data_IF_867880516523
#
_entry.id   IF_867880516523
#
_cell.length_a   1.000
_cell.length_b   1.000
_cell.length_c   1.000
_cell.angle_alpha   90.00
_cell.angle_beta   90.00
_cell.angle_gamma   90.00
#
_symmetry.space_group_name_H-M   'P 1'
#
loop_
_entity.id
_entity.type
_entity.pdbx_description
1 polymer ?
#
# COMPACT_ATOMS: atom_id res chain seq x y z
N UNK A 1 -11.42 -14.36 -0.17
CA UNK A 1 -11.39 -12.85 -0.27
C UNK A 1 -10.18 -12.36 -1.00
N UNK A 2 -10.65 -11.00 -1.97
CA UNK A 2 -9.06 -10.36 -2.26
C UNK A 2 -8.87 -9.91 -0.96
N UNK A 3 -7.22 -9.59 -0.99
CA UNK A 3 -6.60 -8.02 -0.23
C UNK A 3 -5.61 -7.99 -0.60
N UNK A 4 -6.25 -6.23 -0.85
CA UNK A 4 -5.49 -5.68 -1.42
C UNK A 4 -4.34 -4.55 -0.22
N UNK A 5 -3.62 -4.58 -0.63
CA UNK A 5 -2.15 -4.15 0.20
C UNK A 5 -1.86 -3.03 0.13
N UNK A 6 -2.23 -1.85 0.70
CA UNK A 6 -1.60 -0.18 0.40
C UNK A 6 -0.48 0.21 1.07
N UNK A 7 0.58 0.36 0.12
CA UNK A 7 1.91 0.94 1.31
C UNK A 7 1.83 2.44 1.02
N UNK A 8 2.34 2.90 2.26
CA UNK A 8 2.59 4.33 2.32
C UNK A 8 4.18 4.74 2.67
N UNK A 9 5.27 5.29 1.59
CA UNK A 9 6.21 5.71 1.47
C UNK A 9 6.81 6.23 3.30
N UNK A 10 8.16 5.96 3.60
CA UNK A 10 8.73 6.12 5.30
C UNK A 10 8.83 7.09 5.36
N UNK A 11 8.48 8.41 4.35
CA UNK A 11 8.90 9.73 4.27
C UNK A 11 7.38 10.10 4.91
N UNK A 12 6.31 9.59 4.85
CA UNK A 12 4.87 9.49 5.00
C UNK A 12 4.66 9.27 6.53
N UNK A 13 5.21 10.01 7.43
CA UNK A 13 4.67 9.85 8.35
C UNK A 13 3.93 11.16 9.54
N UNK A 14 4.13 11.17 10.50
CA UNK A 14 2.52 11.92 11.07
C UNK A 14 3.00 13.44 10.31
N UNK A 15 4.22 14.12 10.33
CA UNK A 15 4.20 15.76 9.99
C UNK A 15 4.28 15.56 9.05
N UNK A 16 3.86 14.81 7.29
CA UNK A 16 3.71 14.78 6.45
C UNK A 16 2.36 15.05 5.67
N UNK A 17 2.22 15.76 4.73
CA UNK A 17 0.83 15.76 4.17
C UNK A 17 0.52 14.39 3.82
N UNK A 18 -0.96 13.87 4.01
CA UNK A 18 -0.96 12.74 3.03
C UNK A 18 -0.93 12.73 1.53
N UNK A 19 -1.00 11.38 1.14
CA UNK A 19 -1.12 11.44 -0.62
C UNK A 19 -2.64 11.71 -1.20
N UNK A 20 -2.98 12.68 -1.72
CA UNK A 20 -3.82 13.14 -2.68
C UNK A 20 -5.18 11.88 -2.57
N UNK A 21 -6.20 11.81 -1.93
CA UNK A 21 -6.77 11.11 -2.51
C UNK A 21 -6.81 9.62 -1.89
N UNK A 22 -5.53 9.09 -1.13
CA UNK A 22 -5.23 8.00 -0.80
C UNK A 22 -6.26 7.18 0.39
N UNK A 23 -6.29 8.40 1.38
CA UNK A 23 -7.27 8.30 2.69
C UNK A 23 -9.05 7.84 1.97
N UNK A 24 -9.10 8.23 0.98
CA UNK A 24 -10.68 8.35 0.61
C UNK A 24 -10.83 7.04 -0.10
N UNK A 25 -10.16 6.79 -0.91
CA UNK A 25 -9.55 5.70 -1.56
C UNK A 25 -9.55 4.11 -0.96
N UNK A 26 -8.43 4.41 0.08
CA UNK A 26 -8.72 3.26 1.15
C UNK A 26 -9.84 2.88 1.93
N UNK A 27 -10.49 3.89 2.28
CA UNK A 27 -12.07 4.25 2.94
C UNK A 27 -12.67 3.17 1.96
N UNK A 28 -12.74 3.39 1.11
CA UNK A 28 -13.50 3.15 -0.27
C UNK A 28 -13.59 1.40 -0.48
N UNK A 29 -12.01 1.41 -0.85
CA UNK A 29 -11.79 -0.11 -0.46
C UNK A 29 -11.95 -0.74 0.22
N UNK A 30 -12.19 -0.83 1.59
CA UNK A 30 -12.61 -1.20 2.89
C UNK A 30 -13.49 -1.79 3.03
N UNK A 31 -14.64 -1.10 2.12
CA UNK A 31 -15.76 -1.03 1.81
C UNK A 31 -16.78 -1.99 0.75
N UNK A 32 -15.79 -2.06 0.16
CA UNK A 32 -16.16 -3.18 -0.77
C UNK A 32 -16.48 -4.49 -0.64
N UNK A 33 -17.28 -5.45 -1.18
CA UNK A 33 -17.61 -6.75 -0.73
C UNK A 33 -16.30 -7.42 -0.98
N UNK A 34 -15.73 -8.48 -0.52
CA UNK A 34 -14.63 -8.99 -0.77
C UNK A 34 -13.06 -8.78 -0.82
N UNK A 35 -13.27 -7.55 -0.18
CA UNK A 35 -11.74 -7.00 -0.18
C UNK A 35 -11.44 -6.56 1.20
N UNK A 36 -10.10 -6.86 1.47
CA UNK A 36 -9.65 -6.54 2.89
C UNK A 36 -8.47 -5.95 2.46
N UNK A 37 -8.23 -4.93 3.46
CA UNK A 37 -7.47 -3.71 3.00
C UNK A 37 -6.32 -3.44 4.36
N UNK A 38 -5.21 -4.11 4.33
CA UNK A 38 -3.86 -3.28 5.28
C UNK A 38 -3.09 -2.35 4.04
N UNK A 39 -2.70 -1.49 5.56
CA UNK A 39 -1.61 -0.72 5.49
C UNK A 39 -0.30 -1.73 5.72
N UNK A 40 0.48 -1.46 4.80
CA UNK A 40 1.97 -2.66 4.51
C UNK A 40 2.76 -1.62 4.70
N UNK A 41 3.53 -1.82 5.89
CA UNK A 41 4.75 -0.76 6.07
C UNK A 41 6.18 -0.79 6.62
N UNK A 42 7.43 -0.63 6.10
CA UNK A 42 8.55 -1.05 6.42
C UNK A 42 8.87 0.32 8.08
N UNK A 43 9.64 -0.47 9.06
CA UNK A 43 10.17 0.68 9.67
C UNK A 43 11.25 1.17 9.49
N UNK A 44 11.54 2.24 9.85
CA UNK A 44 12.62 2.94 10.21
C UNK A 44 13.81 2.52 11.20
N UNK A 45 14.54 1.65 10.91
CA UNK A 45 15.54 1.26 12.38
C UNK A 45 16.24 2.13 13.05
N UNK A 46 16.93 3.06 12.22
CA UNK A 46 17.12 4.67 13.45
C UNK A 46 16.37 5.68 13.89
N UNK A 47 15.13 5.45 13.45
CA UNK A 47 14.33 6.72 14.26
C UNK A 47 13.47 5.67 15.11
N UNK A 48 13.69 6.30 16.58
CA UNK A 48 12.78 5.88 17.54
C UNK A 48 11.63 5.56 17.57
N UNK A 49 11.44 6.77 17.02
CA UNK A 49 9.71 6.81 17.24
C UNK A 49 8.85 6.74 16.15
N UNK A 50 9.74 6.39 15.03
CA UNK A 50 8.88 5.32 13.85
C UNK A 50 7.78 4.94 13.92
N UNK A 51 7.41 3.65 14.91
CA UNK A 51 6.66 3.07 14.70
C UNK A 51 5.23 4.18 15.20
N UNK A 52 5.72 4.41 16.28
CA UNK A 52 4.50 5.45 17.13
C UNK A 52 3.62 6.21 16.16
N UNK A 53 4.78 6.84 15.53
CA UNK A 53 4.20 8.18 14.39
C UNK A 53 3.43 7.66 13.23
N UNK A 54 3.69 6.48 12.54
CA UNK A 54 2.74 5.74 11.76
C UNK A 54 1.55 5.45 12.28
N UNK A 55 1.35 4.60 13.87
CA UNK A 55 0.18 4.62 14.37
C UNK A 55 -0.63 5.54 14.52
N UNK A 56 0.15 6.52 14.92
CA UNK A 56 -0.45 8.03 15.27
C UNK A 56 -1.37 8.53 14.12
N UNK A 57 -0.57 8.63 12.70
CA UNK A 57 -0.94 8.91 11.25
C UNK A 57 -2.16 7.93 10.78
N UNK A 58 -2.14 6.88 11.11
CA UNK A 58 -3.01 6.25 10.55
C UNK A 58 -4.50 6.63 11.47
N UNK A 59 -4.22 6.70 12.47
CA UNK A 59 -5.17 7.00 13.59
C UNK A 59 -5.72 7.88 13.40
N UNK A 60 -5.14 9.38 13.30
CA UNK A 60 -5.48 10.63 12.98
C UNK A 60 -6.46 10.43 11.51
N UNK A 61 -6.13 9.50 10.18
CA UNK A 61 -6.24 10.26 9.00
C UNK A 61 -7.25 8.69 8.79
N UNK A 62 -7.36 7.53 8.98
CA UNK A 62 -7.69 6.79 8.78
C UNK A 62 -9.20 6.52 9.52
N UNK A 63 -8.41 6.25 11.12
CA UNK A 63 -9.42 6.31 11.89
C UNK A 63 -8.93 5.22 12.74
N UNK A 64 -9.45 4.81 13.94
CA UNK A 64 -8.78 4.19 14.90
C UNK A 64 -8.99 2.84 14.61
N UNK A 65 -10.04 1.92 13.79
CA UNK A 65 -10.56 0.98 13.50
C UNK A 65 -9.18 0.48 12.14
N UNK A 66 -8.40 1.47 11.81
CA UNK A 66 -7.23 1.18 10.91
C UNK A 66 -6.21 0.83 11.35
N UNK A 67 -6.02 0.99 12.50
CA UNK A 67 -4.99 0.62 13.64
C UNK A 67 -4.28 -0.59 13.54
N UNK A 68 -5.38 -1.60 13.93
CA UNK A 68 -5.28 -3.19 13.19
C UNK A 68 -5.08 -3.67 12.19
N UNK A 69 -5.17 -2.67 10.89
CA UNK A 69 -4.75 -3.30 9.57
C UNK A 69 -3.52 -2.65 9.21
N UNK A 70 -2.62 -2.51 10.38
CA UNK A 70 -1.24 -2.06 10.12
C UNK A 70 -0.44 -3.31 9.82
N UNK A 71 0.41 -3.66 9.00
CA UNK A 71 1.44 -4.91 8.75
C UNK A 71 2.66 -4.15 8.88
N UNK A 72 3.55 -4.37 9.79
CA UNK A 72 4.71 -3.87 9.98
C UNK A 72 5.63 -4.87 9.68
N UNK A 73 6.61 -4.74 8.71
CA UNK A 73 8.03 -5.72 8.23
C UNK A 73 8.87 -4.70 7.53
N UNK A 74 10.38 -5.48 8.02
CA UNK A 74 10.97 -4.86 6.91
C UNK A 74 10.96 -5.66 5.89
N UNK A 75 10.43 -6.54 5.77
CA UNK A 75 10.87 -7.79 4.44
C UNK A 75 9.23 -7.95 3.76
N UNK A 76 8.71 -7.05 2.79
CA UNK A 76 7.15 -7.51 2.28
C UNK A 76 7.03 -8.60 1.77
N UNK A 77 7.91 -9.39 1.30
CA UNK A 77 7.86 -10.97 0.91
C UNK A 77 6.94 -11.22 1.54
N UNK A 78 7.68 -11.19 2.82
CA UNK A 78 6.72 -12.15 4.06
C UNK A 78 5.63 -11.88 4.24
N UNK A 79 4.46 -11.32 3.66
CA UNK A 79 3.15 -10.46 3.86
C UNK A 79 2.36 -11.11 2.84
N UNK A 80 1.40 -11.85 3.13
CA UNK A 80 0.61 -12.79 2.47
C UNK A 80 -0.43 -11.61 1.74
N UNK A 81 -0.94 -11.77 0.17
CA UNK A 81 -2.60 -10.88 0.28
C UNK A 81 -2.10 -11.61 -1.70
N UNK A 82 -3.29 -10.51 -2.01
CA UNK A 82 -3.52 -10.40 -3.54
C UNK A 82 -2.61 -9.74 -4.14
N UNK A 83 -2.58 -8.24 -3.82
CA UNK A 83 -2.06 -7.47 -4.13
C UNK A 83 -1.21 -6.29 -3.24
N UNK A 84 -0.24 -6.19 -3.95
CA UNK A 84 0.86 -5.02 -3.66
C UNK A 84 0.54 -3.88 -4.24
N UNK A 85 0.02 -2.41 -3.96
CA UNK A 85 0.30 -1.37 -4.49
C UNK A 85 1.59 -0.06 -3.53
N UNK A 86 2.45 -0.79 -4.25
CA UNK A 86 3.85 0.07 -3.45
C UNK A 86 4.46 0.98 -4.91
N UNK A 87 5.01 2.03 -4.05
CA UNK A 87 5.85 3.13 -4.94
C UNK A 87 7.39 2.70 -5.63
N UNK A 88 7.67 1.25 -4.92
CA UNK A 88 8.94 0.88 -4.55
C UNK A 88 8.83 -0.15 -5.46
N UNK A 89 9.69 -0.11 -7.03
CA UNK A 89 10.06 -0.76 -7.93
C UNK A 89 10.61 -1.99 -7.51
N UNK A 90 11.69 -2.24 -6.99
CA UNK A 90 11.97 -3.52 -6.26
C UNK A 90 11.96 -4.01 -5.03
N UNK A 91 11.02 -4.69 -4.69
CA UNK A 91 10.41 -5.49 -3.55
C UNK A 91 11.14 -7.19 -3.25
N UNK A 92 12.32 -7.25 -2.64
CA UNK A 92 13.16 -8.33 -2.89
C UNK A 92 13.01 -8.93 -1.25
N UNK A 93 13.30 -10.04 -0.79
CA UNK A 93 13.27 -10.24 0.51
C UNK A 93 13.41 -11.64 0.20
N UNK A 94 13.05 -12.58 1.60
CA UNK A 94 13.15 -13.86 1.58
C UNK A 94 12.59 -14.74 1.02
N UNK A 95 10.77 -14.57 0.29
CA UNK A 95 10.25 -15.10 -0.29
C UNK A 95 10.50 -14.59 -2.16
N UNK A 96 11.05 -15.33 -2.81
CA UNK A 96 11.13 -15.18 -3.82
C UNK A 96 10.20 -14.69 -4.87
N UNK A 97 9.05 -15.66 -4.41
CA UNK A 97 7.98 -15.31 -5.57
C UNK A 97 6.72 -15.06 -4.35
N UNK A 98 6.53 -13.92 -4.40
CA UNK A 98 5.56 -13.00 -3.30
C UNK A 98 3.85 -13.99 -3.32
N UNK A 99 3.21 -14.30 -2.70
CA UNK A 99 1.80 -13.94 -2.56
C UNK A 99 0.97 -13.23 -3.75
N UNK A 100 1.69 -11.86 -3.73
CA UNK A 100 1.03 -10.53 -4.11
C UNK A 100 1.34 -10.46 -5.48
N UNK A 101 0.42 -9.88 -6.20
CA UNK A 101 1.11 -9.05 -7.35
C UNK A 101 1.40 -7.53 -7.43
N UNK A 102 2.31 -7.11 -7.43
CA UNK A 102 2.74 -5.67 -7.50
C UNK A 102 2.56 -5.00 -8.42
N UNK A 103 1.52 -4.05 -8.09
CA UNK A 103 1.20 -2.94 -8.63
C UNK A 103 2.02 -1.42 -8.38
N UNK A 104 3.01 -1.01 -9.16
CA UNK A 104 3.28 0.57 -8.93
C UNK A 104 2.97 1.57 -8.98
N UNK A 105 2.88 2.09 -7.66
CA UNK A 105 2.48 3.32 -7.70
C UNK A 105 3.72 4.21 -8.45
N UNK A 106 3.11 5.09 -8.97
CA UNK A 106 3.78 6.52 -9.77
C UNK A 106 4.60 7.36 -8.77
N UNK A 107 5.31 7.66 -8.76
CA UNK A 107 6.47 8.30 -7.88
C UNK A 107 7.06 8.86 -8.77
N UNK A 108 8.15 9.97 -8.51
CA UNK A 108 8.91 11.14 -8.91
C UNK A 108 9.99 10.00 -9.09
N UNK A 109 10.80 8.92 -8.39
CA UNK A 109 11.93 8.76 -8.05
C UNK A 109 11.46 7.16 -9.40
N UNK A 110 10.23 6.59 -9.62
CA UNK A 110 9.65 5.78 -10.16
C UNK A 110 9.40 6.01 -11.62
N UNK A 111 9.36 7.06 -11.90
CA UNK A 111 8.40 7.49 -13.53
C UNK A 111 9.01 7.16 -14.73
N UNK A 112 10.27 6.98 -14.90
CA UNK A 112 11.27 6.78 -15.53
C UNK A 112 11.73 5.20 -15.74
N UNK A 113 11.61 4.54 -14.36
CA UNK A 113 11.75 3.03 -14.35
C UNK A 113 11.59 2.06 -14.86
N UNK A 114 11.90 1.02 -15.89
CA UNK A 114 10.94 -0.25 -16.31
C UNK A 114 10.80 -0.76 -15.36
N UNK A 115 9.41 -1.55 -15.48
CA UNK A 115 8.34 -2.01 -14.44
C UNK A 115 8.12 -3.04 -14.86
N UNK A 116 8.67 -3.71 -16.50
CA UNK A 116 8.30 -4.80 -17.07
C UNK A 116 6.80 -5.13 -17.40
N UNK A 117 6.33 -6.11 -17.29
CA UNK A 117 4.78 -6.13 -17.40
C UNK A 117 3.17 -6.03 -16.29
N UNK A 118 4.59 -4.99 -15.35
CA UNK A 118 3.52 -4.83 -13.98
C UNK A 118 2.61 -3.69 -14.25
N UNK A 119 1.38 -3.50 -13.71
CA UNK A 119 0.81 -2.44 -13.80
C UNK A 119 1.13 -1.33 -12.76
N UNK A 120 0.38 -0.06 -13.81
CA UNK A 120 1.03 1.21 -12.39
C UNK A 120 -0.20 2.06 -12.22
N UNK A 121 -0.25 2.43 -11.27
CA UNK A 121 -1.34 3.38 -10.51
C UNK A 121 -0.68 4.59 -10.62
N UNK A 122 -1.08 5.62 -10.94
CA UNK A 122 -0.93 6.92 -10.77
C UNK A 122 -1.11 8.03 -10.05
N UNK A 123 -2.50 7.84 -9.92
CA UNK A 123 -3.02 8.89 -8.09
C UNK A 123 -3.84 7.63 -7.74
N UNK A 124 -4.76 8.11 -6.73
CA UNK A 124 -6.10 7.72 -6.03
C UNK A 124 -7.08 8.65 -6.71
N UNK A 125 -6.61 9.94 -7.15
CA UNK A 125 -8.14 10.71 -7.27
C UNK A 125 -9.12 10.62 -8.73
N UNK A 126 -8.44 9.80 -9.79
CA UNK A 126 -9.18 9.57 -11.10
C UNK A 126 -9.92 8.66 -11.08
N UNK A 127 -10.04 7.55 -10.22
CA UNK A 127 -10.71 6.32 -9.94
C UNK A 127 -9.84 5.13 -11.25
N UNK A 128 -9.16 5.31 -11.61
CA UNK A 128 -8.58 4.00 -12.07
C UNK A 128 -7.74 2.85 -10.91
N UNK A 129 -8.31 3.36 -9.91
CA UNK A 129 -8.26 2.15 -8.92
C UNK A 129 -9.39 1.39 -8.88
N UNK A 130 -10.31 1.93 -8.94
CA UNK A 130 -11.46 1.16 -9.25
C UNK A 130 -11.85 0.47 -10.31
N UNK A 131 -11.69 0.40 -10.90
CA UNK A 131 -11.00 -0.06 -12.57
C UNK A 131 -9.71 -1.57 -12.13
N UNK A 132 -8.74 -1.03 -11.83
CA UNK A 132 -7.57 -2.06 -11.29
C UNK A 132 -8.24 -2.57 -10.61
N UNK A 133 -8.98 -2.97 -9.12
CA UNK A 133 -9.37 -3.69 -8.14
C UNK A 133 -10.31 -4.71 -8.97
N UNK A 134 -11.23 -3.70 -9.88
CA UNK A 134 -12.80 -5.19 -10.24
C UNK A 134 -11.95 -5.59 -11.20
N UNK A 135 -11.27 -5.52 -12.15
CA UNK A 135 -10.31 -6.25 -13.27
C UNK A 135 -9.20 -7.30 -12.40
N UNK A 136 -9.09 -6.98 -11.39
CA UNK A 136 -8.03 -7.91 -10.65
C UNK A 136 -9.03 -9.43 -9.96
N UNK A 137 -10.40 -8.37 -9.35
CA UNK A 137 -10.73 -9.32 -8.54
C UNK A 137 -12.37 -10.64 -9.62
N UNK A 138 -11.88 -10.54 -10.86
CA UNK A 138 -12.62 -10.93 -11.71
C UNK A 138 -11.55 -11.97 -12.28
N UNK A 139 -10.29 -12.08 -11.81
CA UNK A 139 -9.32 -12.99 -12.41
C UNK A 139 -8.74 -13.78 -11.07
N UNK A 140 -9.56 -13.78 -10.13
CA UNK A 140 -9.22 -14.60 -9.05
C UNK A 140 -10.50 -15.41 -8.38
#
# INVERSE_FOLDING_TARGET
>A
NAVAKIYKAKKFFLNLPEIEGAVDAAKMLAKMEGVDVFICTSPIEKYKYCLAEKYEWVDKHLGPEWVGRIILTKDKTMANGHLLIDDRVNIIGAIEKPSWEHVVFSANHNMRTDIGKRRRLDNWTNGDWKVLIEDFKMRI
#
